data_IF_174244590966
#
_entry.id   IF_174244590966
#
_cell.length_a   1.000
_cell.length_b   1.000
_cell.length_c   1.000
_cell.angle_alpha   90.00
_cell.angle_beta   90.00
_cell.angle_gamma   90.00
#
_symmetry.space_group_name_H-M   'P 1'
#
loop_
_entity.id
_entity.type
_entity.pdbx_description
1 polymer ?
#
# COMPACT_ATOMS: atom_id res chain seq x y z
N UNK A 1 -23.08 9.82 46.41
CA UNK A 1 -22.43 10.62 45.79
C UNK A 1 -22.24 12.41 46.33
N UNK A 2 -21.20 12.85 46.77
CA UNK A 2 -21.25 14.18 47.53
C UNK A 2 -20.66 15.03 46.63
N UNK A 3 -21.30 16.17 46.10
CA UNK A 3 -21.24 17.15 45.10
C UNK A 3 -19.15 17.35 44.60
N UNK A 4 -18.53 17.21 45.66
CA UNK A 4 -17.09 17.18 45.76
C UNK A 4 -16.36 15.66 44.45
N UNK A 5 -17.20 14.95 45.29
CA UNK A 5 -16.77 13.78 44.27
C UNK A 5 -17.64 13.78 43.04
N UNK A 6 -18.31 13.81 42.62
CA UNK A 6 -18.73 14.57 41.20
C UNK A 6 -18.25 15.99 40.27
N UNK A 7 -17.28 16.61 41.06
CA UNK A 7 -15.96 17.16 40.36
C UNK A 7 -14.94 16.70 40.30
N UNK A 8 -14.58 16.36 41.04
CA UNK A 8 -12.84 14.99 40.98
C UNK A 8 -13.30 14.07 39.98
N UNK A 9 -14.19 13.45 39.84
CA UNK A 9 -14.82 12.51 38.77
C UNK A 9 -14.56 13.47 37.30
N UNK A 10 -15.47 14.58 37.50
CA UNK A 10 -15.11 15.12 36.36
C UNK A 10 -14.02 15.80 35.94
N UNK A 11 -13.20 16.14 36.24
CA UNK A 11 -12.02 16.58 36.16
C UNK A 11 -11.01 15.12 35.91
N UNK A 12 -11.11 14.09 36.90
CA UNK A 12 -10.42 12.89 36.11
C UNK A 12 -10.93 12.69 34.46
N UNK A 13 -12.07 12.63 34.25
CA UNK A 13 -12.13 12.47 33.02
C UNK A 13 -12.13 13.67 31.94
N UNK A 14 -12.08 14.67 32.09
CA UNK A 14 -11.74 15.54 30.85
C UNK A 14 -9.92 15.48 31.22
N UNK A 15 -9.03 15.25 32.50
CA UNK A 15 -7.62 14.86 32.39
C UNK A 15 -7.39 13.53 30.92
N UNK A 16 -7.64 13.03 31.52
CA UNK A 16 -8.07 11.57 30.80
C UNK A 16 -8.33 11.53 29.54
N UNK A 17 -9.30 12.10 28.99
CA UNK A 17 -9.37 12.79 27.55
C UNK A 17 -8.65 13.50 27.28
N UNK A 18 -7.86 14.47 27.83
CA UNK A 18 -6.86 15.45 27.32
C UNK A 18 -5.71 14.66 26.97
N UNK A 19 -5.73 13.66 27.93
CA UNK A 19 -4.04 12.39 27.53
C UNK A 19 -4.35 11.98 27.06
N UNK A 20 -5.36 11.45 26.79
CA UNK A 20 -5.73 10.54 25.40
C UNK A 20 -5.47 10.99 24.18
N UNK A 21 -6.08 12.38 23.74
CA UNK A 21 -5.40 13.00 22.50
C UNK A 21 -4.54 13.41 22.25
N UNK A 22 -3.31 13.41 22.96
CA UNK A 22 -2.07 13.77 23.72
C UNK A 22 -1.23 12.67 22.58
N UNK A 23 -1.50 11.67 23.69
CA UNK A 23 -1.36 10.06 23.06
C UNK A 23 -1.81 9.85 21.62
N UNK A 24 -2.63 10.23 20.95
CA UNK A 24 -2.97 9.90 19.28
C UNK A 24 -2.29 10.61 18.53
N UNK A 25 -1.72 12.24 18.58
CA UNK A 25 -0.80 13.07 18.48
C UNK A 25 0.30 12.46 17.81
N UNK A 26 0.67 11.80 19.42
CA UNK A 26 2.17 11.30 19.22
C UNK A 26 2.52 10.08 18.35
N UNK A 27 1.08 9.27 18.27
CA UNK A 27 1.45 7.73 17.11
C UNK A 27 1.30 8.45 15.96
N UNK A 28 0.61 9.16 16.02
CA UNK A 28 0.18 9.68 14.29
C UNK A 28 1.53 10.41 13.66
N UNK A 29 2.03 11.51 14.48
CA UNK A 29 3.57 11.44 13.82
C UNK A 29 4.37 10.28 14.18
N UNK A 30 4.40 9.04 14.67
CA UNK A 30 5.13 8.01 14.61
C UNK A 30 4.65 7.68 13.49
N UNK A 31 3.54 6.77 13.02
CA UNK A 31 3.75 6.70 12.10
C UNK A 31 3.92 7.08 10.80
N UNK A 32 3.98 8.42 10.35
CA UNK A 32 4.27 9.42 9.39
C UNK A 32 5.47 9.35 9.27
N UNK A 33 6.36 9.15 9.92
CA UNK A 33 8.14 8.65 10.36
C UNK A 33 8.02 7.28 9.23
N UNK A 34 6.87 6.01 10.00
CA UNK A 34 7.40 4.82 9.51
C UNK A 34 6.97 5.10 7.80
N UNK A 35 6.18 6.18 7.35
CA UNK A 35 5.69 6.23 5.95
C UNK A 35 6.69 6.68 5.33
N UNK A 36 6.95 7.83 5.80
CA UNK A 36 8.44 8.21 5.04
C UNK A 36 9.68 7.56 4.99
N UNK A 37 9.66 6.57 5.80
CA UNK A 37 10.80 5.50 5.94
C UNK A 37 10.28 4.31 4.57
N UNK A 38 9.14 3.79 4.52
CA UNK A 38 8.49 3.03 3.58
C UNK A 38 9.08 3.71 2.30
N UNK A 39 8.48 5.19 2.02
CA UNK A 39 8.47 5.26 0.93
C UNK A 39 10.41 5.89 0.52
N UNK A 40 11.14 6.33 0.96
CA UNK A 40 12.27 6.27 0.75
C UNK A 40 12.92 5.46 0.47
N UNK A 41 12.75 3.29 1.27
CA UNK A 41 13.34 2.03 0.73
C UNK A 41 12.36 1.90 -0.71
N UNK A 42 10.99 2.45 -0.77
CA UNK A 42 10.47 2.02 -1.99
C UNK A 42 11.36 3.08 -3.33
N UNK A 43 11.76 4.17 -2.87
CA UNK A 43 12.49 5.04 -3.75
C UNK A 43 13.65 4.11 -4.06
N UNK A 44 14.78 3.55 -3.15
CA UNK A 44 15.82 3.02 -3.25
C UNK A 44 15.26 1.62 -4.33
N UNK A 45 14.30 0.57 -3.89
CA UNK A 45 14.21 -0.18 -4.57
C UNK A 45 14.25 -0.02 -5.88
N UNK A 46 13.33 1.01 -6.48
CA UNK A 46 12.86 1.64 -7.85
C UNK A 46 14.34 1.84 -8.26
N UNK A 47 15.24 2.39 -7.50
CA UNK A 47 16.45 2.55 -8.62
C UNK A 47 16.98 1.55 -8.43
N UNK A 48 17.18 0.51 -7.63
CA UNK A 48 18.09 -0.99 -7.50
C UNK A 48 17.29 -1.82 -8.81
N UNK A 49 15.93 -1.57 -8.84
CA UNK A 49 15.35 -2.18 -10.44
C UNK A 49 15.91 -1.33 -11.70
N UNK A 50 15.52 -0.23 -11.61
CA UNK A 50 16.57 0.54 -12.87
C UNK A 50 17.57 -0.13 -13.57
N UNK A 51 18.49 -0.06 -11.95
CA UNK A 51 20.23 -0.46 -12.81
C UNK A 51 20.07 -2.01 -12.78
N UNK A 52 19.62 -2.61 -12.50
CA UNK A 52 19.26 -4.50 -13.04
C UNK A 52 19.15 -4.18 -14.04
N UNK A 53 17.88 -3.50 -14.46
CA UNK A 53 17.07 -3.59 -15.81
C UNK A 53 18.48 -3.43 -16.83
N UNK A 54 18.92 -1.86 -17.06
CA UNK A 54 19.84 -1.34 -17.44
C UNK A 54 21.27 -2.33 -18.03
N UNK A 55 21.37 -3.15 -16.88
CA UNK A 55 22.65 -3.96 -16.36
C UNK A 55 22.20 -5.27 -17.13
N UNK A 56 21.28 -5.94 -17.33
CA UNK A 56 20.21 -6.71 -18.05
C UNK A 56 20.68 -6.69 -19.39
N UNK A 57 19.93 -5.54 -19.91
CA UNK A 57 19.78 -5.37 -21.13
C UNK A 57 21.26 -4.98 -22.22
N UNK A 58 22.43 -4.43 -21.30
CA UNK A 58 23.22 -4.30 -21.57
C UNK A 58 24.13 -5.30 -22.03
N UNK A 59 23.91 -7.09 -21.32
CA UNK A 59 24.39 -7.90 -21.39
C UNK A 59 23.74 -9.04 -22.31
N UNK A 60 22.39 -8.81 -22.30
CA UNK A 60 21.17 -9.32 -23.18
C UNK A 60 21.72 -9.47 -24.76
N UNK A 61 22.17 -8.31 -25.15
CA UNK A 61 22.73 -8.22 -26.80
C UNK A 61 21.16 -8.92 -27.71
N UNK A 62 21.73 -9.46 -28.77
CA UNK A 62 21.25 -10.40 -29.53
C UNK A 62 20.29 -11.82 -29.28
N UNK A 63 20.75 -12.14 -27.72
CA UNK A 63 20.45 -13.59 -27.48
C UNK A 63 18.80 -13.50 -27.24
N UNK A 64 18.61 -14.57 -28.14
CA UNK A 64 17.15 -15.03 -28.37
C UNK A 64 16.26 -15.64 -26.55
N UNK A 65 17.18 -16.13 -25.80
CA UNK A 65 16.70 -16.54 -24.59
C UNK A 65 16.59 -15.01 -23.55
N UNK A 66 17.98 -14.40 -23.23
CA UNK A 66 17.49 -13.13 -22.88
C UNK A 66 16.25 -12.36 -23.26
N UNK A 67 15.87 -12.09 -24.58
CA UNK A 67 15.14 -11.56 -25.31
C UNK A 67 13.80 -11.47 -25.04
N UNK A 68 13.02 -13.13 -24.73
CA UNK A 68 11.74 -13.65 -24.09
C UNK A 68 11.74 -13.14 -22.74
N UNK A 69 13.73 -13.33 -21.99
CA UNK A 69 12.99 -13.26 -20.19
C UNK A 69 12.47 -11.68 -20.12
N UNK A 70 13.43 -10.95 -21.12
CA UNK A 70 13.20 -9.19 -21.08
C UNK A 70 11.59 -9.06 -21.49
N UNK A 71 10.94 -9.71 -21.71
CA UNK A 71 9.27 -9.50 -22.71
C UNK A 71 8.59 -10.37 -20.96
N UNK A 72 8.85 -11.22 -20.65
CA UNK A 72 8.14 -11.54 -19.27
C UNK A 72 8.47 -10.81 -18.48
N UNK A 73 9.72 -9.73 -17.95
CA UNK A 73 9.79 -8.94 -16.61
C UNK A 73 9.21 -7.80 -17.60
N UNK A 74 8.81 -7.23 -18.61
CA UNK A 74 8.24 -6.16 -18.94
C UNK A 74 6.53 -6.50 -18.75
N UNK A 75 5.95 -7.56 -19.28
CA UNK A 75 4.95 -7.91 -18.49
C UNK A 75 4.14 -7.69 -17.05
N UNK A 76 5.30 -8.42 -16.04
CA UNK A 76 5.35 -8.23 -14.87
C UNK A 76 5.33 -7.08 -14.40
N UNK A 77 6.14 -6.22 -15.31
CA UNK A 77 6.57 -4.29 -15.04
C UNK A 77 5.40 -3.86 -15.18
N UNK A 78 4.51 -4.32 -15.83
CA UNK A 78 3.25 -3.36 -16.49
C UNK A 78 1.79 -3.98 -15.53
N UNK A 79 1.89 -5.33 -15.34
CA UNK A 79 0.76 -5.50 -14.47
C UNK A 79 0.86 -4.77 -12.72
N UNK A 80 2.18 -4.97 -12.44
CA UNK A 80 2.47 -4.35 -11.09
C UNK A 80 2.37 -3.04 -11.43
N UNK A 81 2.79 -1.80 -12.31
CA UNK A 81 2.08 -0.61 -12.78
C UNK A 81 0.67 -0.48 -12.72
N UNK A 82 -0.28 -1.43 -13.34
CA UNK A 82 -1.39 -1.04 -13.42
C UNK A 82 -2.10 -0.73 -11.92
N UNK A 83 -1.19 -1.78 -10.73
CA UNK A 83 -1.97 -1.70 -9.31
C UNK A 83 -1.56 -0.34 -8.77
N UNK A 84 -0.22 -0.17 -9.27
CA UNK A 84 0.56 1.32 -8.69
C UNK A 84 -0.50 2.23 -9.18
N UNK A 85 -0.67 2.63 -10.11
CA UNK A 85 -2.13 3.34 -10.66
C UNK A 85 -3.41 3.48 -10.15
N UNK A 86 -4.09 2.31 -9.98
CA UNK A 86 -5.21 2.66 -9.24
C UNK A 86 -4.55 2.93 -7.25
N UNK A 87 -3.50 2.25 -7.25
CA UNK A 87 -3.53 3.29 -5.82
C UNK A 87 -3.24 4.63 -5.66
N UNK A 88 -2.22 5.06 -6.31
CA UNK A 88 -2.17 6.36 -6.71
C UNK A 88 -3.49 6.89 -6.92
N UNK A 89 -4.24 6.92 -7.84
CA UNK A 89 -5.73 6.88 -7.43
C UNK A 89 -6.30 7.03 -6.60
N UNK A 90 -6.33 6.11 -5.76
CA UNK A 90 -6.89 5.90 -4.41
C UNK A 90 -6.35 7.35 -3.35
N UNK A 91 -5.13 7.44 -3.39
CA UNK A 91 -4.31 8.37 -2.48
C UNK A 91 -5.13 9.60 -3.12
N UNK A 92 -4.92 9.98 -4.21
CA UNK A 92 -5.55 11.39 -4.74
C UNK A 92 -6.68 11.48 -4.52
N UNK A 93 -8.23 9.99 -4.56
CA UNK A 93 -9.52 10.37 -3.94
C UNK A 93 -8.93 11.30 -2.24
N UNK A 94 -8.29 10.27 -1.31
CA UNK A 94 -8.53 10.16 -0.31
C UNK A 94 -8.05 12.24 0.05
N UNK A 95 -6.97 12.34 -0.88
CA UNK A 95 -6.63 13.73 -0.60
C UNK A 95 -7.60 15.02 -1.37
N UNK A 96 -8.32 14.78 -1.89
CA UNK A 96 -10.06 15.54 -2.47
C UNK A 96 -10.90 15.39 -1.29
N UNK A 97 -11.20 14.00 -0.74
CA UNK A 97 -11.34 13.84 0.49
C UNK A 97 -11.41 14.88 1.97
N UNK A 98 -10.28 14.55 2.32
CA UNK A 98 -9.52 14.95 3.64
C UNK A 98 -8.75 16.08 3.70
N UNK A 99 -8.51 16.77 2.55
CA UNK A 99 -7.63 17.96 1.87
C UNK A 99 -6.15 17.60 2.13
N UNK A 100 -5.56 18.49 1.34
CA UNK A 100 -3.97 18.44 1.05
C UNK A 100 -3.21 19.25 2.02
N UNK A 101 -1.99 18.78 2.90
CA UNK A 101 -1.35 19.65 3.75
C UNK A 101 -0.10 20.54 2.74
N UNK A 102 0.34 21.40 3.14
CA UNK A 102 1.33 22.35 2.35
C UNK A 102 2.44 21.01 2.36
N UNK A 103 2.51 19.99 2.84
CA UNK A 103 3.71 19.47 3.25
C UNK A 103 3.62 18.14 2.17
N UNK A 104 2.48 18.55 1.63
CA UNK A 104 1.80 17.16 0.58
C UNK A 104 1.22 15.90 1.47
N UNK A 105 1.17 16.02 2.63
CA UNK A 105 0.27 14.70 3.30
C UNK A 105 -1.15 15.16 3.31
N UNK A 106 -2.07 14.37 4.44
CA UNK A 106 -3.13 14.72 4.62
C UNK A 106 -3.59 16.14 5.25
N UNK A 107 -4.30 17.14 5.01
CA UNK A 107 -4.39 18.08 5.87
C UNK A 107 -5.05 17.60 7.24
N UNK A 108 -6.34 16.73 6.92
CA UNK A 108 -6.86 15.87 8.49
C UNK A 108 -6.25 14.82 8.44
N UNK A 109 -5.08 14.66 9.39
CA UNK A 109 -4.22 13.37 9.89
C UNK A 109 -5.15 12.81 10.65
N UNK A 110 -6.53 13.01 11.40
CA UNK A 110 -7.08 12.28 12.28
C UNK A 110 -8.72 12.05 12.11
N UNK A 111 -8.62 12.24 10.28
CA UNK A 111 -10.22 11.94 9.95
C UNK A 111 -10.18 10.42 9.24
N UNK A 112 -10.87 9.58 10.04
CA UNK A 112 -11.29 8.73 9.79
C UNK A 112 -12.15 8.03 9.06
N UNK A 113 -13.02 9.06 8.78
CA UNK A 113 -14.61 8.86 7.91
C UNK A 113 -13.57 8.70 6.43
N UNK A 114 -13.40 9.46 5.92
CA UNK A 114 -12.77 9.15 4.67
C UNK A 114 -12.18 8.14 4.07
N UNK A 115 -11.34 7.56 4.60
CA UNK A 115 -10.67 6.69 4.98
C UNK A 115 -11.99 5.52 4.73
N UNK A 116 -12.34 5.42 5.47
CA UNK A 116 -13.26 4.66 6.01
C UNK A 116 -14.85 4.52 4.81
N UNK A 117 -15.41 5.46 4.09
CA UNK A 117 -16.03 5.76 3.36
C UNK A 117 -15.35 4.96 2.04
N UNK A 118 -13.82 5.19 1.43
CA UNK A 118 -13.27 5.03 0.24
C UNK A 118 -13.17 3.46 0.50
N UNK A 119 -12.83 2.69 1.38
CA UNK A 119 -12.21 1.39 1.27
C UNK A 119 -13.08 0.41 2.22
N UNK A 120 -13.83 0.87 3.27
CA UNK A 120 -14.49 -0.09 4.21
C UNK A 120 -15.85 -0.03 4.08
N UNK A 121 -16.78 1.15 4.09
CA UNK A 121 -18.30 0.86 4.29
C UNK A 121 -18.83 0.84 2.44
N UNK A 122 -19.39 -0.77 2.53
CA UNK A 122 -20.06 -0.62 1.01
C UNK A 122 -20.85 0.24 0.34
N UNK A 123 -21.93 0.74 1.43
CA UNK A 123 -22.86 1.32 0.86
C UNK A 123 -22.43 2.63 0.48
N UNK A 124 -21.24 3.35 0.66
CA UNK A 124 -20.14 4.50 0.67
C UNK A 124 -20.37 4.32 -1.08
N UNK A 125 -20.99 5.88 -1.18
CA UNK A 125 -21.08 6.13 -2.65
C UNK A 125 -19.22 6.29 -3.25
N UNK A 126 -18.54 6.62 -2.54
CA UNK A 126 -16.82 6.38 -2.87
C UNK A 126 -16.12 5.11 -2.50
N UNK A 127 -17.06 4.49 -2.41
CA UNK A 127 -16.39 3.13 -2.10
C UNK A 127 -15.78 1.90 -3.24
N UNK A 128 -14.28 1.86 -2.55
CA UNK A 128 -13.56 1.39 -3.76
C UNK A 128 -12.95 0.09 -3.14
N UNK A 129 -12.79 -0.16 -1.96
CA UNK A 129 -12.20 -1.41 -1.17
C UNK A 129 -12.29 -2.67 -2.04
N UNK A 130 -13.19 -3.19 -2.21
CA UNK A 130 -13.82 -4.25 -3.86
C UNK A 130 -12.57 -3.76 -4.50
N UNK A 131 -12.98 -2.91 -5.08
CA UNK A 131 -12.31 -2.64 -6.42
C UNK A 131 -10.54 -3.10 -6.24
N UNK A 132 -9.91 -2.50 -5.23
CA UNK A 132 -8.83 -2.73 -4.43
C UNK A 132 -8.23 -4.29 -4.48
N UNK A 133 -8.69 -5.04 -4.03
CA UNK A 133 -9.05 -6.31 -3.35
C UNK A 133 -9.14 -6.89 -4.33
N UNK A 134 -10.21 -6.79 -5.65
CA UNK A 134 -10.00 -7.26 -6.95
C UNK A 134 -8.53 -6.99 -7.72
N UNK A 135 -8.26 -5.96 -7.56
CA UNK A 135 -7.26 -5.76 -8.40
C UNK A 135 -5.80 -6.49 -7.61
N UNK A 136 -5.54 -6.13 -6.66
CA UNK A 136 -4.62 -7.30 -6.03
C UNK A 136 -4.47 -8.47 -6.08
N UNK A 137 -5.58 -8.96 -6.19
CA UNK A 137 -5.33 -10.53 -6.53
C UNK A 137 -5.39 -10.57 -8.27
N UNK A 138 -6.20 -9.76 -8.80
CA UNK A 138 -6.25 -10.21 -10.03
C UNK A 138 -4.41 -10.14 -10.61
N UNK A 139 -3.77 -8.82 -10.36
CA UNK A 139 -2.25 -8.51 -9.97
C UNK A 139 -1.47 -9.96 -9.97
N UNK A 140 -1.82 -10.38 -9.08
CA UNK A 140 -1.30 -11.38 -8.30
C UNK A 140 -1.09 -12.68 -9.00
N UNK A 141 -2.16 -13.08 -9.22
CA UNK A 141 -2.39 -14.20 -10.29
C UNK A 141 -1.90 -14.05 -11.68
N UNK A 142 -1.87 -13.08 -12.23
CA UNK A 142 -1.28 -12.38 -13.82
C UNK A 142 0.25 -12.51 -13.44
N UNK A 143 0.85 -12.19 -11.79
CA UNK A 143 2.12 -12.61 -12.32
C UNK A 143 2.67 -13.86 -11.82
N UNK A 144 2.05 -14.48 -11.31
CA UNK A 144 1.86 -15.88 -11.24
C UNK A 144 1.97 -16.82 -12.20
N UNK A 145 1.23 -16.27 -13.34
CA UNK A 145 0.88 -17.28 -14.44
C UNK A 145 2.12 -16.82 -15.58
N UNK A 146 2.25 -15.51 -15.57
CA UNK A 146 3.87 -15.04 -16.28
C UNK A 146 4.80 -16.08 -16.04
N UNK A 147 5.23 -16.31 -14.17
CA UNK A 147 6.22 -17.19 -14.07
C UNK A 147 6.32 -18.24 -14.12
N UNK A 148 4.91 -19.01 -14.11
CA UNK A 148 4.57 -20.35 -14.43
C UNK A 148 4.82 -20.64 -15.87
N UNK A 149 4.66 -19.73 -16.78
CA UNK A 149 4.91 -20.16 -18.20
C UNK A 149 6.04 -19.24 -18.87
N UNK A 150 6.85 -18.82 -18.47
CA UNK A 150 8.19 -18.14 -18.45
C UNK A 150 9.43 -19.72 -18.23
N UNK A 151 9.74 -19.95 -19.47
CA UNK A 151 10.68 -21.04 -19.36
C UNK A 151 12.04 -20.68 -18.70
N UNK A 152 13.17 -21.81 -18.30
CA UNK A 152 14.09 -21.65 -18.01
C UNK A 152 14.62 -21.69 -16.92
N UNK A 153 13.62 -21.66 -15.71
CA UNK A 153 13.09 -21.85 -14.34
C UNK A 153 13.58 -23.16 -13.50
N UNK A 154 13.86 -23.33 -12.89
CA UNK A 154 13.97 -25.10 -12.35
C UNK A 154 12.49 -24.72 -11.33
N UNK A 155 12.19 -25.94 -10.91
CA UNK A 155 10.78 -26.06 -10.14
C UNK A 155 11.42 -25.19 -8.85
N UNK A 156 12.39 -25.49 -8.41
CA UNK A 156 12.85 -24.69 -6.60
C UNK A 156 12.48 -22.83 -7.32
N UNK A 157 13.27 -22.94 -8.32
CA UNK A 157 13.35 -21.29 -7.88
C UNK A 157 12.47 -20.87 -8.76
N UNK A 158 11.13 -21.44 -9.56
CA UNK A 158 9.72 -20.86 -9.58
C UNK A 158 9.24 -20.53 -8.36
N UNK A 159 8.85 -21.74 -7.28
CA UNK A 159 8.03 -21.73 -6.35
C UNK A 159 9.28 -20.74 -5.59
N UNK A 160 10.40 -20.85 -5.08
CA UNK A 160 10.87 -19.31 -4.58
C UNK A 160 10.30 -17.87 -5.09
N UNK A 161 10.24 -17.47 -6.09
CA UNK A 161 10.09 -16.68 -6.91
C UNK A 161 8.31 -16.07 -6.86
N UNK A 162 7.36 -17.54 -6.60
CA UNK A 162 5.64 -17.43 -6.43
C UNK A 162 6.07 -16.95 -4.42
N UNK A 163 6.39 -17.60 -3.92
CA UNK A 163 6.51 -17.37 -2.67
C UNK A 163 7.50 -16.45 -2.22
N UNK A 164 7.64 -15.48 -2.87
CA UNK A 164 8.68 -13.65 -2.28
C UNK A 164 7.86 -13.32 -2.94
N UNK A 165 6.18 -13.42 -3.68
CA UNK A 165 5.32 -12.50 -3.72
C UNK A 165 4.38 -12.29 -2.45
N UNK A 166 4.46 -11.23 -1.58
CA UNK A 166 3.83 -11.11 -0.25
C UNK A 166 2.58 -10.40 -1.01
N UNK A 167 2.35 -10.20 -2.11
CA UNK A 167 0.93 -9.02 -2.05
C UNK A 167 -0.33 -10.12 -1.69
N UNK A 168 -0.77 -10.08 -1.54
CA UNK A 168 -1.81 -10.64 -0.91
C UNK A 168 -3.26 -9.75 -0.21
N UNK A 169 -4.65 -9.60 -0.48
CA UNK A 169 -5.45 -9.04 0.00
C UNK A 169 -6.71 -10.54 0.07
N UNK A 170 -6.41 -10.52 1.06
CA UNK A 170 -7.72 -11.99 2.06
C UNK A 170 -8.63 -11.32 2.27
N UNK A 171 -10.18 -12.24 1.35
CA UNK A 171 -11.16 -11.44 1.71
C UNK A 171 -12.07 -11.50 3.23
N UNK A 172 -12.37 -10.64 3.49
CA UNK A 172 -11.99 -9.49 4.93
C UNK A 172 -13.97 -10.33 5.14
N UNK A 173 -14.56 -10.80 5.70
CA UNK A 173 -15.68 -11.30 5.88
C UNK A 173 -16.95 -10.12 6.75
N UNK A 174 -15.99 -8.59 6.84
CA UNK A 174 -16.49 -7.75 7.16
C UNK A 174 -16.59 -6.25 6.59
N UNK A 175 -15.91 -6.80 5.19
CA UNK A 175 -15.75 -5.77 3.99
C UNK A 175 -17.02 -6.20 3.00
#
# INVERSE_FOLDING_TARGET
MTPRQKMINMMYLVLTALLAMNVSAEVLEAFKLVETGIENSNQVLREKVAFVDEAFLAKMGDDPDGQMLYEQTQKVTAAAGGLNALIDGLKEDLFRLSGRAEDGGLEKMDDIDSPSRLLAIEDAVEFKGKLLQDEINAAKKEIIDIINKTPGFLPAERAALINSLTLTAEDNPKI
#
